data_IF_673592280012
#
_entry.id   IF_673592280012
#
_cell.length_a   1.000
_cell.length_b   1.000
_cell.length_c   1.000
_cell.angle_alpha   90.00
_cell.angle_beta   90.00
_cell.angle_gamma   90.00
#
_symmetry.space_group_name_H-M   'P 1'
#
loop_
_entity.id
_entity.type
_entity.pdbx_description
1 polymer ?
#
# COMPACT_ATOMS: atom_id res chain seq x y z
N UNK A 1 4.96 16.24 13.76
CA UNK A 1 5.38 16.55 12.58
C UNK A 1 4.22 15.74 11.66
N UNK A 2 3.43 15.97 11.03
CA UNK A 2 2.68 15.25 9.86
C UNK A 2 4.10 14.59 8.24
N UNK A 3 3.89 13.37 8.92
CA UNK A 3 4.45 13.17 7.30
C UNK A 3 3.47 13.47 5.92
N UNK A 4 3.79 14.40 5.10
CA UNK A 4 3.51 14.61 3.93
C UNK A 4 3.54 13.43 2.96
N UNK A 5 2.71 12.49 2.87
CA UNK A 5 2.18 11.65 1.88
C UNK A 5 2.71 12.14 0.33
N UNK A 6 4.16 12.16 -0.44
CA UNK A 6 4.28 12.65 -1.51
C UNK A 6 3.50 12.09 -2.65
N UNK A 7 1.69 12.50 -2.81
CA UNK A 7 1.11 12.25 -3.94
C UNK A 7 1.63 12.32 -5.41
N UNK A 8 2.52 10.87 -5.78
CA UNK A 8 3.43 11.75 -7.49
C UNK A 8 2.02 11.89 -8.21
N UNK A 9 1.80 13.04 -8.62
CA UNK A 9 1.28 13.52 -9.75
C UNK A 9 1.47 12.68 -10.76
N UNK A 10 0.90 11.73 -11.36
CA UNK A 10 1.38 11.17 -12.47
C UNK A 10 0.48 11.44 -13.98
N UNK A 11 1.07 11.93 -14.58
CA UNK A 11 0.60 13.05 -15.99
C UNK A 11 0.97 11.59 -17.08
N UNK A 12 -0.52 10.80 -17.11
CA UNK A 12 -0.72 10.37 -18.07
C UNK A 12 -1.82 9.50 -18.35
N UNK A 13 -2.87 9.65 -19.26
CA UNK A 13 -4.32 9.30 -19.25
C UNK A 13 -4.60 8.93 -18.41
N UNK A 14 -5.45 9.53 -17.17
CA UNK A 14 -6.42 9.19 -16.03
C UNK A 14 -7.29 8.28 -16.79
N UNK A 15 -6.85 6.89 -16.51
CA UNK A 15 -7.96 6.05 -16.03
C UNK A 15 -9.12 6.59 -14.61
N UNK A 16 -10.14 6.97 -14.62
CA UNK A 16 -10.64 7.51 -13.28
C UNK A 16 -11.14 6.58 -12.56
N UNK A 17 -11.25 5.01 -13.10
CA UNK A 17 -11.65 4.16 -12.32
C UNK A 17 -10.55 3.26 -11.42
N UNK A 18 -9.28 3.33 -12.36
CA UNK A 18 -8.06 2.91 -11.48
C UNK A 18 -7.45 3.92 -10.57
N UNK A 19 -7.57 5.28 -10.65
CA UNK A 19 -7.34 5.97 -9.42
C UNK A 19 -8.17 6.03 -8.42
N UNK A 20 -9.55 5.38 -8.63
CA UNK A 20 -10.43 5.96 -8.14
C UNK A 20 -10.14 4.50 -6.47
N UNK A 21 -9.97 3.27 -7.59
CA UNK A 21 -9.55 1.94 -6.83
C UNK A 21 -8.25 2.07 -5.71
N UNK A 22 -7.26 3.32 -6.74
CA UNK A 22 -6.01 3.06 -5.73
C UNK A 22 -6.28 4.04 -4.63
N UNK A 23 -7.39 5.27 -4.48
CA UNK A 23 -7.66 5.93 -3.58
C UNK A 23 -8.14 4.74 -2.06
N UNK A 24 -8.78 4.35 -2.88
CA UNK A 24 -9.81 3.84 -1.79
C UNK A 24 -9.04 2.73 -1.07
N UNK A 25 -8.05 2.11 -1.57
CA UNK A 25 -7.15 1.68 -1.19
C UNK A 25 -6.35 2.15 -0.08
N UNK A 26 -6.02 3.17 -0.57
CA UNK A 26 -4.94 3.65 0.46
C UNK A 26 -5.36 4.58 1.54
N UNK A 27 -6.93 5.10 1.71
CA UNK A 27 -7.58 5.56 2.44
C UNK A 27 -8.04 4.08 3.27
N UNK A 28 -8.40 3.22 2.98
CA UNK A 28 -8.67 2.55 4.13
C UNK A 28 -7.41 1.61 4.21
N UNK A 29 -6.09 1.51 4.24
CA UNK A 29 -4.74 1.57 4.96
C UNK A 29 -4.45 2.62 5.67
N UNK A 30 -5.04 3.84 5.62
CA UNK A 30 -4.51 4.85 6.35
C UNK A 30 -5.52 4.84 7.50
N UNK A 31 -6.70 4.71 7.50
CA UNK A 31 -7.67 4.34 8.41
C UNK A 31 -7.35 3.06 9.33
N UNK A 32 -6.37 2.08 9.18
CA UNK A 32 -5.73 0.82 9.58
C UNK A 32 -6.16 -0.19 9.28
N UNK A 33 -6.56 -0.81 7.97
CA UNK A 33 -6.93 -1.63 7.83
C UNK A 33 -5.51 -2.00 7.49
N UNK A 34 -5.39 -3.80 7.64
CA UNK A 34 -4.11 -4.30 7.67
C UNK A 34 -4.16 -5.17 6.31
N UNK A 35 -2.95 -5.20 5.81
CA UNK A 35 -2.72 -6.12 4.44
C UNK A 35 -3.13 -7.34 4.17
N UNK A 36 -4.08 -7.92 5.60
CA UNK A 36 -4.41 -9.40 4.59
C UNK A 36 -5.49 -8.91 4.37
N UNK A 37 -6.45 -7.83 5.56
CA UNK A 37 -7.57 -7.33 5.01
C UNK A 37 -7.87 -6.54 3.81
N UNK A 38 -6.84 -5.71 3.60
CA UNK A 38 -6.92 -5.30 2.29
C UNK A 38 -6.85 -6.02 0.90
N UNK A 39 -5.95 -7.61 1.34
CA UNK A 39 -5.78 -8.41 0.36
C UNK A 39 -6.83 -9.33 -0.09
N UNK A 40 -7.77 -9.63 1.08
CA UNK A 40 -9.57 -10.21 0.96
C UNK A 40 -10.31 -8.92 0.04
N UNK A 41 -10.11 -8.10 0.75
CA UNK A 41 -11.22 -7.01 -0.28
C UNK A 41 -10.93 -6.61 -1.73
N UNK A 42 -9.56 -6.53 -1.90
CA UNK A 42 -9.25 -6.73 -3.06
C UNK A 42 -9.41 -8.28 -3.84
N UNK A 43 -9.21 -9.34 -3.57
CA UNK A 43 -9.96 -10.80 -3.92
C UNK A 43 -11.74 -10.42 -4.44
N UNK A 44 -12.44 -9.90 -3.23
CA UNK A 44 -13.89 -9.79 -3.64
C UNK A 44 -13.99 -8.42 -4.43
N UNK A 45 -13.39 -7.51 -4.44
CA UNK A 45 -13.51 -6.27 -5.85
C UNK A 45 -13.22 -6.72 -7.11
N UNK A 46 -12.39 -7.58 -7.05
CA UNK A 46 -12.21 -8.50 -8.69
C UNK A 46 -13.07 -8.71 -8.68
N UNK A 47 -13.80 -9.45 -8.12
CA UNK A 47 -15.55 -10.68 -8.27
C UNK A 47 -16.10 -9.55 -8.33
N UNK A 48 -16.31 -8.84 -7.83
CA UNK A 48 -18.04 -8.34 -7.83
C UNK A 48 -17.77 -6.95 -8.12
N UNK A 49 -16.75 -5.76 -8.40
CA UNK A 49 -16.92 -5.04 -8.70
C UNK A 49 -16.88 -4.96 -10.11
N UNK A 50 -18.08 -4.06 -10.70
CA UNK A 50 -18.31 -3.99 -12.30
C UNK A 50 -17.10 -3.43 -12.99
N UNK A 51 -16.39 -2.43 -12.56
CA UNK A 51 -15.26 -1.83 -12.80
C UNK A 51 -13.67 -2.54 -12.96
N UNK A 52 -12.89 -3.32 -14.15
CA UNK A 52 -11.90 -4.15 -13.72
C UNK A 52 -11.11 -2.69 -13.77
N UNK A 53 -10.99 -1.60 -13.71
CA UNK A 53 -9.91 -0.55 -13.93
C UNK A 53 -9.88 -0.28 -12.17
N UNK A 54 -10.99 0.08 -11.56
CA UNK A 54 -10.88 -0.13 -10.15
C UNK A 54 -10.40 -1.16 -9.25
N UNK A 55 -10.88 -2.74 -9.59
CA UNK A 55 -10.22 -3.59 -9.26
C UNK A 55 -8.87 -3.18 -9.34
N UNK A 56 -8.45 -3.00 -10.54
CA UNK A 56 -6.83 -3.36 -10.73
C UNK A 56 -6.20 -2.48 -9.89
N UNK A 57 -6.78 -1.10 -9.98
CA UNK A 57 -6.26 0.15 -9.25
C UNK A 57 -5.89 0.09 -7.44
N UNK A 58 -7.06 -0.90 -7.21
CA UNK A 58 -7.50 -0.97 -5.37
C UNK A 58 -6.45 -2.39 -5.33
N UNK A 59 -5.80 -3.23 -6.40
CA UNK A 59 -4.95 -4.23 -6.10
C UNK A 59 -3.25 -3.65 -6.21
N UNK A 60 -3.28 -2.74 -7.06
CA UNK A 60 -2.22 -2.13 -7.16
C UNK A 60 -1.87 -1.58 -6.47
N UNK A 61 -2.22 -0.57 -5.24
CA UNK A 61 -2.34 -0.22 -4.23
C UNK A 61 -2.15 -1.12 -2.95
N UNK A 62 -2.73 -2.32 -2.62
CA UNK A 62 -2.03 -3.31 -2.11
C UNK A 62 -0.79 -3.71 -1.95
N UNK A 63 -0.68 -4.09 -3.50
CA UNK A 63 0.81 -4.41 -3.85
C UNK A 63 1.73 -3.54 -3.58
N UNK A 64 1.77 -1.83 -3.69
CA UNK A 64 2.92 -1.19 -2.92
C UNK A 64 2.80 -1.15 -1.11
N UNK A 65 1.51 -1.31 -1.05
CA UNK A 65 1.63 -0.81 0.76
C UNK A 65 2.43 -2.50 1.40
N UNK A 66 1.86 -3.57 0.41
CA UNK A 66 3.03 -4.82 0.78
C UNK A 66 4.64 -4.55 0.73
N UNK A 67 4.74 -3.93 -0.26
CA UNK A 67 6.55 -3.50 -0.40
C UNK A 67 6.88 -2.31 0.09
N UNK A 68 5.55 -1.39 0.61
CA UNK A 68 6.36 -0.57 1.58
C UNK A 68 6.20 -1.12 3.08
N UNK A 69 5.59 -2.17 3.48
CA UNK A 69 5.84 -3.06 4.68
C UNK A 69 7.07 -3.86 5.23
N UNK A 70 7.29 -4.50 3.65
CA UNK A 70 8.80 -5.44 3.50
C UNK A 70 9.84 -4.43 3.79
N UNK A 71 9.74 -3.76 3.37
CA UNK A 71 11.04 -2.39 3.14
C UNK A 71 11.15 -1.93 4.65
N UNK A 72 10.25 -1.86 5.26
CA UNK A 72 10.24 -1.54 6.64
C UNK A 72 11.03 -2.05 7.64
N UNK A 73 10.15 -3.31 7.50
CA UNK A 73 11.13 -4.19 8.48
C UNK A 73 12.64 -4.89 7.96
N UNK A 74 13.17 -5.09 6.82
CA UNK A 74 14.32 -4.84 6.55
C UNK A 74 15.14 -4.03 7.13
N UNK A 75 14.69 -2.77 7.08
CA UNK A 75 15.65 -1.58 7.80
C UNK A 75 15.61 -1.35 8.83
N UNK A 76 14.27 -1.74 9.76
CA UNK A 76 14.44 -2.44 11.39
C UNK A 76 15.10 -3.29 11.90
N UNK A 77 15.55 -4.32 10.97
CA UNK A 77 16.52 -5.59 11.70
C UNK A 77 17.73 -4.80 11.01
N UNK A 78 18.46 -4.13 10.03
CA UNK A 78 19.37 -3.44 10.10
C UNK A 78 20.07 -2.84 11.23
N UNK A 79 18.75 -1.83 11.64
CA UNK A 79 19.17 -0.78 12.92
C UNK A 79 19.37 -2.07 13.88
N UNK A 80 18.09 -2.41 14.35
CA UNK A 80 18.28 -3.45 15.49
C UNK A 80 19.89 -4.39 15.20
N UNK A 81 20.15 -4.76 14.00
CA UNK A 81 21.87 -5.11 14.45
C UNK A 81 23.18 -4.50 14.89
N UNK A 82 22.54 -3.17 14.07
CA UNK A 82 24.12 -2.77 14.45
C UNK A 82 23.49 -1.76 15.68
N UNK A 83 22.86 -1.65 16.40
CA UNK A 83 22.87 -1.37 17.91
C UNK A 83 23.64 -1.85 19.13
N UNK A 84 23.40 -3.27 18.59
CA UNK A 84 24.06 -4.60 19.76
C UNK A 84 25.29 -4.28 19.92
N UNK A 85 25.70 -3.80 20.93
CA UNK A 85 27.27 -3.59 21.63
C UNK A 85 28.07 -4.85 21.40
N UNK A 86 28.96 -4.90 21.10
CA UNK A 86 29.94 -6.48 20.80
C UNK A 86 29.95 -6.82 22.23
N UNK A 87 29.71 -7.84 22.41
CA UNK A 87 30.03 -8.49 23.97
C UNK A 87 31.89 -8.14 23.89
N UNK A 88 32.42 -7.42 24.89
CA UNK A 88 33.71 -7.78 25.55
C UNK A 88 34.33 -8.82 26.52
#
# INVERSE_FOLDING_TARGET
MSLMTLTTSITGGHDPDLYAGRADAYDEHAQGATLTELAHRAAVIADLHPSTGYALGYADRVLEIRREEQGHVAVETENAHTERPRPQ
#
